data_IF_264049824306
#
_entry.id   IF_264049824306
#
_cell.length_a   1.000
_cell.length_b   1.000
_cell.length_c   1.000
_cell.angle_alpha   90.00
_cell.angle_beta   90.00
_cell.angle_gamma   90.00
#
_symmetry.space_group_name_H-M   'P 1'
#
loop_
_entity.id
_entity.type
_entity.pdbx_description
1 polymer ?
#
# COMPACT_ATOMS: atom_id res chain seq x y z
N UNK A 1 40.44 37.80 -3.71
CA UNK A 1 39.28 37.33 -2.84
C UNK A 1 37.92 38.79 -4.10
N UNK A 2 37.58 37.84 -4.82
CA UNK A 2 36.29 38.39 -5.69
C UNK A 2 35.15 38.27 -4.91
N UNK A 3 34.56 39.83 -4.46
CA UNK A 3 33.13 39.80 -3.88
C UNK A 3 31.81 39.35 -4.97
N UNK A 4 31.52 38.54 -4.59
CA UNK A 4 30.36 37.86 -5.18
C UNK A 4 28.83 39.01 -5.77
N UNK A 5 28.90 38.97 -6.69
CA UNK A 5 28.27 39.64 -7.29
C UNK A 5 26.61 40.05 -6.91
N UNK A 6 26.25 41.58 -6.76
CA UNK A 6 24.82 41.53 -6.54
C UNK A 6 23.55 40.85 -7.07
N UNK A 7 24.13 39.90 -8.31
CA UNK A 7 22.71 38.90 -8.90
C UNK A 7 23.06 37.81 -8.05
N UNK A 8 24.25 37.42 -7.53
CA UNK A 8 24.13 35.83 -6.44
C UNK A 8 23.91 36.44 -5.53
N UNK A 9 23.48 37.74 -4.84
CA UNK A 9 23.01 37.51 -3.49
C UNK A 9 21.69 37.85 -3.75
N UNK A 10 21.17 38.24 -4.40
CA UNK A 10 19.63 38.34 -4.87
C UNK A 10 19.06 36.95 -5.03
N UNK A 11 19.74 36.34 -5.59
CA UNK A 11 19.34 34.54 -5.87
C UNK A 11 19.58 34.24 -4.71
N UNK A 12 20.17 34.38 -3.52
CA UNK A 12 20.45 33.76 -2.56
C UNK A 12 19.42 34.28 -1.15
N UNK A 13 18.93 35.42 -1.71
CA UNK A 13 17.83 36.09 -0.87
C UNK A 13 16.11 35.69 -1.24
N UNK A 14 16.29 35.28 -2.31
CA UNK A 14 15.09 35.04 -2.76
C UNK A 14 14.76 33.02 -2.72
N UNK A 15 15.87 32.56 -2.77
CA UNK A 15 16.27 31.07 -2.22
C UNK A 15 15.58 30.96 -0.81
N UNK A 16 16.24 31.99 -0.26
CA UNK A 16 16.01 31.67 1.47
C UNK A 16 14.69 32.12 1.79
N UNK A 17 13.92 33.40 1.53
CA UNK A 17 12.59 33.06 1.11
C UNK A 17 11.47 32.22 0.86
N UNK A 18 11.84 31.63 -0.36
CA UNK A 18 11.63 30.64 -0.32
C UNK A 18 11.44 29.10 0.24
N UNK A 19 12.61 28.93 0.92
CA UNK A 19 12.55 27.99 1.93
C UNK A 19 11.97 28.41 3.63
N UNK A 20 11.79 29.88 3.60
CA UNK A 20 11.16 30.31 4.53
C UNK A 20 9.45 30.07 4.91
N UNK A 21 9.09 30.42 3.36
CA UNK A 21 7.79 29.96 2.81
C UNK A 21 7.16 28.51 2.79
N UNK A 22 8.18 27.75 2.69
CA UNK A 22 7.94 26.44 2.51
C UNK A 22 7.82 25.80 4.08
N UNK A 23 8.69 26.19 4.76
CA UNK A 23 8.99 26.27 6.34
C UNK A 23 7.61 26.48 7.52
N UNK A 24 6.81 27.42 6.53
CA UNK A 24 5.63 27.96 6.61
C UNK A 24 3.77 27.20 7.15
N UNK A 25 4.30 26.09 6.14
CA UNK A 25 3.11 25.57 5.86
C UNK A 25 2.30 25.94 4.92
N UNK A 26 2.09 27.24 4.25
CA UNK A 26 1.73 27.98 3.35
C UNK A 26 1.27 27.51 1.81
N UNK A 27 2.54 26.48 1.68
CA UNK A 27 2.58 26.46 0.32
C UNK A 27 1.86 25.34 -0.24
N UNK A 28 1.80 24.08 0.85
CA UNK A 28 1.57 22.56 0.30
C UNK A 28 0.58 22.41 -0.73
N UNK A 29 -0.45 23.06 -0.58
CA UNK A 29 -2.16 22.62 -1.23
C UNK A 29 -1.68 23.44 -2.43
N UNK A 30 -0.96 24.34 -3.18
CA UNK A 30 -0.75 24.61 -4.67
C UNK A 30 -0.15 23.96 -5.15
N UNK A 31 0.68 22.89 -4.61
CA UNK A 31 2.09 22.40 -5.49
C UNK A 31 1.48 21.05 -5.21
N UNK A 32 0.23 20.30 -4.46
CA UNK A 32 -0.26 18.78 -4.89
C UNK A 32 -1.09 19.11 -6.13
N UNK A 33 -2.04 20.13 -6.20
CA UNK A 33 -2.47 20.52 -7.39
C UNK A 33 -1.93 20.96 -8.58
N UNK A 34 -0.74 21.02 -8.81
CA UNK A 34 -0.15 20.85 -10.04
C UNK A 34 0.75 19.56 -10.11
N UNK A 35 1.01 18.98 -9.31
CA UNK A 35 1.74 17.49 -9.27
C UNK A 35 0.38 16.23 -9.84
N UNK A 36 -0.55 16.53 -9.15
CA UNK A 36 -1.62 15.90 -9.98
C UNK A 36 -1.88 16.15 -11.13
N UNK A 37 -2.10 17.39 -11.56
CA UNK A 37 -2.42 17.72 -12.86
C UNK A 37 -1.21 17.49 -13.91
N UNK A 38 0.07 17.02 -13.79
CA UNK A 38 1.48 16.57 -14.41
C UNK A 38 1.31 15.44 -14.44
N UNK A 39 0.55 14.53 -13.98
CA UNK A 39 0.37 13.26 -14.04
C UNK A 39 -0.61 12.76 -15.22
N UNK A 40 -1.62 13.95 -15.06
CA UNK A 40 -2.95 13.68 -16.42
C UNK A 40 -2.07 14.43 -18.00
N UNK A 41 -1.30 15.04 -17.98
CA UNK A 41 -0.74 15.49 -19.38
C UNK A 41 0.63 14.68 -19.75
N UNK A 42 0.41 13.66 -20.09
CA UNK A 42 1.19 12.43 -20.84
C UNK A 42 2.30 12.65 -21.17
N UNK A 43 3.03 14.19 -21.44
CA UNK A 43 4.19 14.35 -21.95
C UNK A 43 5.44 14.80 -20.88
N UNK A 44 5.34 14.38 -19.76
CA UNK A 44 6.81 15.15 -19.06
C UNK A 44 7.32 13.78 -18.87
N UNK A 45 8.71 14.04 -18.71
CA UNK A 45 9.71 12.65 -18.57
C UNK A 45 9.79 12.43 -16.96
N UNK A 46 10.30 11.43 -16.96
CA UNK A 46 10.07 10.69 -15.48
C UNK A 46 11.63 11.19 -14.43
N UNK A 47 12.30 12.27 -15.13
CA UNK A 47 13.21 12.86 -14.39
C UNK A 47 12.12 14.13 -13.39
N UNK A 48 11.33 14.59 -14.21
CA UNK A 48 10.65 15.72 -13.11
C UNK A 48 9.54 15.55 -11.96
N UNK A 49 9.01 14.13 -12.24
CA UNK A 49 8.32 12.92 -11.68
C UNK A 49 9.69 12.98 -9.84
N UNK A 50 10.20 12.73 -10.71
CA UNK A 50 11.73 12.21 -9.66
C UNK A 50 12.11 13.05 -8.55
N UNK A 51 12.16 14.58 -9.68
CA UNK A 51 12.30 15.87 -9.07
C UNK A 51 11.65 16.30 -7.94
N UNK A 52 10.17 16.37 -8.41
CA UNK A 52 9.36 16.70 -7.53
C UNK A 52 9.43 15.63 -6.22
N UNK A 53 9.30 14.39 -6.31
CA UNK A 53 9.46 13.10 -5.05
C UNK A 53 10.63 13.38 -4.37
N UNK A 54 11.80 14.28 -4.93
CA UNK A 54 12.90 14.30 -4.52
C UNK A 54 13.38 15.69 -3.35
N UNK A 55 12.01 16.55 -3.87
CA UNK A 55 11.70 17.78 -2.84
C UNK A 55 11.23 17.67 -1.83
N UNK A 56 10.43 16.39 -1.54
CA UNK A 56 9.90 16.07 -0.20
C UNK A 56 10.29 15.71 0.46
N UNK A 57 11.51 16.03 1.04
CA UNK A 57 12.13 15.49 2.00
C UNK A 57 11.72 15.83 3.46
N UNK A 58 10.23 15.82 3.98
CA UNK A 58 9.75 15.67 4.90
C UNK A 58 10.21 15.04 6.04
N UNK A 59 10.60 15.71 7.23
CA UNK A 59 11.21 15.20 8.82
C UNK A 59 9.96 14.72 9.32
N UNK A 60 9.78 13.66 9.09
CA UNK A 60 8.40 13.50 10.07
C UNK A 60 8.75 11.63 9.76
N UNK A 61 8.87 10.95 11.34
CA UNK A 61 8.31 9.54 11.72
C UNK A 61 7.19 9.09 11.02
N UNK A 62 7.44 7.85 10.34
CA UNK A 62 6.26 6.76 9.89
C UNK A 62 6.25 5.54 10.27
N UNK A 63 5.08 5.52 10.44
CA UNK A 63 4.54 3.81 11.51
C UNK A 63 4.12 2.17 10.51
N UNK A 64 3.45 2.72 9.23
CA UNK A 64 3.29 1.17 8.67
C UNK A 64 4.87 0.36 8.23
N UNK A 65 5.72 1.89 8.29
CA UNK A 65 7.18 1.55 8.34
C UNK A 65 8.09 1.26 9.87
N UNK A 66 8.41 0.18 10.00
CA UNK A 66 9.13 -0.29 10.82
C UNK A 66 10.27 0.64 11.19
N UNK A 67 10.97 0.64 12.23
CA UNK A 67 12.65 1.03 12.22
C UNK A 67 12.95 0.07 12.76
N UNK A 68 14.78 0.26 12.03
CA UNK A 68 15.11 -1.36 12.52
C UNK A 68 15.78 -1.08 14.36
N UNK A 69 16.09 0.41 14.84
CA UNK A 69 15.91 0.34 15.98
C UNK A 69 14.72 0.08 16.86
N UNK A 70 13.47 -0.15 16.75
CA UNK A 70 12.68 -1.03 17.27
C UNK A 70 12.38 -2.15 17.88
N UNK A 71 12.94 -2.73 17.26
CA UNK A 71 12.92 -4.18 17.28
C UNK A 71 14.73 -5.03 17.52
N UNK A 72 14.47 -5.90 18.93
CA UNK A 72 15.83 -6.63 19.02
C UNK A 72 16.07 -7.77 17.87
N UNK A 73 17.31 -8.06 17.61
CA UNK A 73 18.19 -8.43 16.59
C UNK A 73 17.31 -10.14 16.52
N UNK A 74 16.90 -10.72 16.97
CA UNK A 74 16.02 -12.00 16.89
C UNK A 74 15.03 -11.84 15.65
N UNK A 75 13.90 -10.35 15.93
CA UNK A 75 13.27 -10.59 15.12
C UNK A 75 13.60 -10.10 13.70
N UNK A 76 14.23 -9.11 13.76
CA UNK A 76 15.17 -8.98 12.23
C UNK A 76 16.15 -10.20 12.10
N UNK A 77 16.33 -10.88 12.39
CA UNK A 77 17.25 -12.35 11.63
C UNK A 77 16.18 -13.50 11.49
N UNK A 78 14.67 -13.30 11.68
CA UNK A 78 13.87 -14.37 11.69
C UNK A 78 12.92 -13.85 10.45
N UNK A 79 12.84 -12.42 10.63
CA UNK A 79 12.25 -11.67 9.04
C UNK A 79 13.66 -12.18 8.21
N UNK A 80 14.77 -12.29 7.94
CA UNK A 80 15.60 -12.20 6.97
C UNK A 80 15.53 -13.77 6.52
N UNK A 81 15.33 -14.89 7.41
CA UNK A 81 14.82 -16.42 6.92
C UNK A 81 14.04 -16.26 6.44
N UNK A 82 12.73 -15.77 6.72
CA UNK A 82 11.21 -16.06 6.74
C UNK A 82 10.75 -15.02 5.61
N UNK A 83 11.61 -14.09 5.28
CA UNK A 83 10.90 -13.08 3.81
C UNK A 83 11.54 -14.55 2.83
N UNK A 84 12.77 -14.57 2.05
CA UNK A 84 13.33 -15.80 1.33
C UNK A 84 12.48 -16.86 1.03
N UNK A 85 12.16 -17.67 2.45
CA UNK A 85 11.53 -18.50 1.98
C UNK A 85 10.20 -18.61 1.90
N UNK A 86 9.30 -17.53 2.17
CA UNK A 86 8.37 -16.95 1.33
C UNK A 86 8.39 -16.53 -0.02
N UNK A 87 9.16 -16.24 -0.36
CA UNK A 87 9.36 -15.44 -1.85
C UNK A 87 9.75 -16.87 -2.74
N UNK A 88 10.59 -17.56 -2.17
CA UNK A 88 11.22 -18.62 -3.28
C UNK A 88 9.70 -19.68 -3.20
N UNK A 89 9.13 -20.15 -2.35
CA UNK A 89 7.47 -20.77 -2.25
C UNK A 89 6.89 -19.94 -2.99
N UNK A 90 6.40 -18.92 -3.21
CA UNK A 90 5.10 -18.21 -4.17
C UNK A 90 6.35 -17.20 -5.67
N UNK A 91 7.53 -18.12 -6.03
CA UNK A 91 8.31 -17.79 -7.23
C UNK A 91 7.53 -18.07 -8.45
N UNK A 92 7.21 -19.59 -8.22
CA UNK A 92 6.54 -20.07 -9.68
C UNK A 92 5.62 -20.07 -9.70
N UNK A 93 4.17 -19.55 -8.90
CA UNK A 93 3.02 -18.98 -9.25
C UNK A 93 3.36 -17.38 -9.58
N UNK A 94 3.79 -16.79 -9.23
CA UNK A 94 3.74 -15.28 -9.44
C UNK A 94 4.95 -14.94 -10.61
N UNK A 95 5.50 -16.07 -10.91
CA UNK A 95 6.11 -16.01 -12.76
C UNK A 95 5.02 -16.31 -13.59
N UNK A 96 4.38 -17.70 -13.26
CA UNK A 96 3.18 -17.74 -14.32
C UNK A 96 2.13 -16.79 -14.20
N UNK A 97 1.69 -15.74 -13.37
CA UNK A 97 1.01 -14.69 -13.02
C UNK A 97 1.57 -13.63 -14.08
N UNK A 98 2.75 -13.49 -13.84
CA UNK A 98 3.38 -12.60 -15.22
C UNK A 98 3.58 -12.50 -15.87
N UNK A 99 3.62 -13.80 -16.71
CA UNK A 99 3.35 -14.24 -17.74
C UNK A 99 2.53 -14.18 -18.55
N UNK A 100 1.22 -14.28 -18.09
CA UNK A 100 -0.34 -14.35 -18.21
C UNK A 100 -0.57 -12.99 -18.53
N UNK A 101 -0.27 -11.65 -17.82
CA UNK A 101 -0.88 -10.66 -17.14
C UNK A 101 -0.06 -9.50 -17.20
N UNK A 102 1.27 -9.87 -18.09
CA UNK A 102 1.93 -8.21 -17.61
C UNK A 102 1.68 -6.84 -17.14
N UNK A 103 0.63 -6.31 -18.36
CA UNK A 103 -0.03 -5.27 -17.89
C UNK A 103 -0.96 -5.19 -16.44
N UNK A 104 -1.17 -6.08 -15.82
CA UNK A 104 -1.72 -5.90 -14.49
C UNK A 104 -0.60 -5.66 -13.56
N UNK A 105 0.43 -6.20 -13.63
CA UNK A 105 1.55 -6.07 -12.79
C UNK A 105 1.98 -4.05 -12.87
N UNK A 106 2.16 -3.61 -13.83
CA UNK A 106 2.30 -2.34 -14.17
C UNK A 106 1.19 -1.70 -13.41
N UNK A 107 0.00 -2.17 -14.05
CA UNK A 107 -1.35 -1.40 -13.38
C UNK A 107 -1.27 -1.39 -11.55
N UNK A 108 -0.85 -2.52 -11.12
CA UNK A 108 -0.79 -2.86 -9.70
C UNK A 108 0.32 -1.98 -8.67
N UNK A 109 1.78 -1.49 -9.81
CA UNK A 109 2.22 -1.03 -9.17
C UNK A 109 1.81 0.53 -9.09
N UNK A 110 1.81 1.19 -9.99
CA UNK A 110 0.94 2.63 -9.72
C UNK A 110 0.05 2.39 -8.59
N UNK A 111 -1.30 1.26 -8.53
CA UNK A 111 -1.82 1.67 -7.21
C UNK A 111 -0.86 1.73 -5.99
N UNK A 112 0.20 0.54 -5.41
CA UNK A 112 0.56 0.95 -4.60
C UNK A 112 1.22 2.22 -4.33
N UNK A 113 2.10 2.49 -6.02
CA UNK A 113 2.76 3.77 -5.54
C UNK A 113 1.63 4.88 -5.22
N UNK A 114 0.47 5.08 -5.39
CA UNK A 114 -0.22 5.70 -4.88
C UNK A 114 -1.18 5.84 -3.74
N UNK A 115 -1.32 4.42 -3.35
CA UNK A 115 -2.10 4.08 -2.01
C UNK A 115 -0.91 3.96 -0.43
N UNK A 116 0.20 3.97 -1.13
CA UNK A 116 1.43 3.84 0.01
C UNK A 116 2.00 4.89 0.46
N UNK A 117 1.44 6.19 -0.94
CA UNK A 117 1.57 7.69 -0.98
C UNK A 117 0.63 8.58 0.05
N UNK A 118 -0.25 7.92 0.07
CA UNK A 118 -1.85 8.18 0.55
C UNK A 118 -1.29 8.12 1.96
N UNK A 119 -0.34 8.78 3.17
CA UNK A 119 -0.64 8.11 4.49
C UNK A 119 -1.02 9.14 5.44
N UNK A 120 -1.60 8.81 6.19
CA UNK A 120 -2.51 9.95 7.61
C UNK A 120 -1.12 9.78 8.54
N UNK A 121 -1.00 11.03 9.36
CA UNK A 121 -0.30 10.49 10.53
C UNK A 121 -0.73 11.50 11.59
N UNK A 122 -0.52 10.47 13.09
CA UNK A 122 -0.36 11.25 14.34
C UNK A 122 0.74 12.34 14.83
N UNK A 123 0.57 13.61 14.92
CA UNK A 123 1.83 14.60 14.73
C UNK A 123 1.95 15.21 16.47
N UNK A 124 1.17 14.10 17.42
CA UNK A 124 1.58 14.33 18.76
C UNK A 124 0.75 13.29 19.87
N UNK A 125 1.56 13.54 21.05
CA UNK A 125 1.00 12.80 22.13
C UNK A 125 1.55 11.05 22.02
N UNK A 126 1.38 10.15 23.53
CA UNK A 126 2.85 8.56 23.21
C UNK A 126 3.02 8.32 22.33
N UNK A 127 2.12 8.04 20.76
CA UNK A 127 1.73 7.33 19.45
C UNK A 127 2.47 8.65 18.34
N UNK A 128 3.14 9.40 18.61
CA UNK A 128 3.52 10.62 18.21
C UNK A 128 4.11 10.13 17.39
N UNK A 129 4.25 10.30 15.52
CA UNK A 129 4.73 9.38 14.62
C UNK A 129 4.57 8.56 13.45
N UNK A 130 3.19 7.55 14.40
CA UNK A 130 2.53 6.39 13.72
C UNK A 130 2.08 6.92 12.39
N UNK A 131 1.99 6.74 11.43
CA UNK A 131 1.66 7.24 9.79
C UNK A 131 1.16 5.97 9.45
N UNK A 132 -0.10 5.82 8.84
CA UNK A 132 -1.05 4.50 8.28
C UNK A 132 -1.08 5.45 6.71
N UNK A 133 -1.38 4.49 6.21
CA UNK A 133 -1.57 4.22 4.24
C UNK A 133 -2.54 2.99 3.98
N UNK A 134 -3.23 3.41 2.84
CA UNK A 134 -3.86 2.05 2.17
C UNK A 134 -3.05 1.26 2.06
N UNK A 135 -3.07 -0.35 2.13
CA UNK A 135 -2.35 -1.19 1.74
C UNK A 135 -2.64 -1.53 -0.19
N UNK A 136 -3.64 -1.61 -0.26
CA UNK A 136 -3.74 -2.11 -1.76
C UNK A 136 -3.63 -3.43 -2.56
N UNK A 137 -3.03 -3.99 -1.01
CA UNK A 137 -2.53 -5.80 -1.05
C UNK A 137 -3.98 -6.53 -0.97
N UNK A 138 -5.40 -6.55 -0.59
CA UNK A 138 -6.51 -7.15 -1.50
C UNK A 138 -6.43 -6.90 -2.68
N UNK A 139 -7.04 -5.64 -3.28
CA UNK A 139 -7.02 -5.39 -4.57
C UNK A 139 -6.24 -5.85 -5.74
N UNK A 140 -4.33 -5.89 -4.67
CA UNK A 140 -3.43 -6.71 -5.91
C UNK A 140 -3.76 -8.36 -5.58
N UNK A 141 -4.01 -9.05 -4.87
CA UNK A 141 -4.24 -10.76 -4.51
C UNK A 141 -5.43 -10.72 -6.03
N UNK A 142 -6.82 -10.28 -5.90
CA UNK A 142 -7.72 -10.35 -7.46
C UNK A 142 -6.81 -9.79 -8.69
N UNK A 143 -6.42 -9.10 -8.81
CA UNK A 143 -5.28 -8.95 -10.18
C UNK A 143 -4.53 -9.74 -10.37
N UNK A 144 -3.67 -9.93 -9.89
CA UNK A 144 -2.39 -10.75 -10.24
C UNK A 144 -2.00 -12.16 -9.00
N UNK A 145 -3.20 -12.54 -8.31
CA UNK A 145 -3.30 -13.44 -7.42
C UNK A 145 -2.19 -13.16 -6.31
N UNK A 146 -2.41 -13.80 -4.91
CA UNK A 146 -1.80 -13.32 -3.73
C UNK A 146 0.00 -13.36 -3.58
N UNK A 147 0.53 -14.64 -4.66
CA UNK A 147 1.78 -14.84 -4.65
C UNK A 147 2.24 -13.49 -5.72
N UNK A 148 1.94 -13.48 -6.63
CA UNK A 148 2.57 -12.26 -7.07
C UNK A 148 2.57 -11.05 -6.39
N UNK A 149 1.41 -10.60 -6.17
CA UNK A 149 1.03 -9.59 -5.50
C UNK A 149 2.12 -9.28 -3.76
N UNK A 150 2.84 -10.54 -3.20
CA UNK A 150 3.43 -10.41 -2.52
C UNK A 150 5.01 -10.39 -2.71
N UNK A 151 4.94 -10.87 -4.28
CA UNK A 151 6.35 -10.40 -4.57
C UNK A 151 6.21 -8.45 -5.32
N UNK A 152 5.28 -8.10 -5.48
CA UNK A 152 5.50 -6.89 -5.72
C UNK A 152 5.68 -5.96 -5.18
N UNK A 153 4.47 -6.73 -3.57
CA UNK A 153 4.58 -5.75 -2.53
C UNK A 153 6.33 -5.80 -2.22
N UNK A 154 7.18 -6.91 -2.05
CA UNK A 154 8.28 -6.86 -1.31
C UNK A 154 9.57 -6.40 -2.02
N UNK A 155 9.23 -6.02 -3.71
CA UNK A 155 9.86 -5.05 -4.79
C UNK A 155 9.19 -3.68 -4.24
N UNK A 156 8.37 -3.18 -3.98
CA UNK A 156 7.95 -2.34 -3.85
C UNK A 156 8.07 -1.32 -2.12
N UNK A 157 8.46 -2.22 -1.47
CA UNK A 157 8.69 -1.64 -0.28
C UNK A 157 10.35 -1.18 -0.41
N UNK A 158 11.18 -1.84 -0.60
CA UNK A 158 12.61 -1.44 -0.97
C UNK A 158 12.74 0.25 -1.43
N UNK A 159 12.32 0.96 -2.65
CA UNK A 159 12.06 2.06 -2.74
C UNK A 159 11.01 3.07 -1.67
N UNK A 160 9.79 2.46 -1.48
CA UNK A 160 8.79 2.82 -0.45
C UNK A 160 9.92 3.27 0.52
N UNK A 161 10.10 2.42 1.45
CA UNK A 161 11.15 2.48 2.43
C UNK A 161 12.49 3.45 2.33
N UNK A 162 13.34 3.38 1.35
CA UNK A 162 14.20 3.94 1.30
C UNK A 162 13.63 5.70 0.85
N UNK A 163 12.64 6.03 0.47
CA UNK A 163 12.28 7.31 0.30
C UNK A 163 11.30 7.97 1.22
N UNK A 164 10.80 7.01 2.59
CA UNK A 164 9.75 7.49 3.65
C UNK A 164 11.26 7.49 4.61
N UNK A 165 11.69 6.59 5.03
CA UNK A 165 12.36 6.04 6.50
C UNK A 165 14.16 5.89 6.38
N UNK A 166 14.06 6.00 5.13
CA UNK A 166 15.77 6.32 4.57
C UNK A 166 16.47 5.03 4.88
N UNK A 167 17.52 5.13 4.35
CA UNK A 167 18.62 3.92 4.38
C UNK A 167 18.99 3.26 5.40
N UNK A 168 19.21 4.06 6.55
CA UNK A 168 19.78 3.18 8.05
C UNK A 168 18.41 2.21 8.11
N UNK A 169 17.19 2.48 7.88
CA UNK A 169 15.83 1.16 8.29
C UNK A 169 16.00 0.58 7.47
N UNK A 170 16.64 0.19 6.66
CA UNK A 170 16.16 -0.63 5.13
C UNK A 170 16.47 -2.00 5.59
N UNK A 171 17.09 -2.41 7.07
CA UNK A 171 17.44 -3.79 7.82
C UNK A 171 16.16 -4.13 8.11
N UNK A 172 15.14 -3.33 8.62
CA UNK A 172 13.89 -3.81 9.02
C UNK A 172 12.72 -3.65 8.15
N UNK A 173 13.09 -3.68 6.43
CA UNK A 173 12.44 -4.42 5.40
C UNK A 173 11.82 -5.49 5.27
N UNK A 174 12.87 -6.86 5.78
CA UNK A 174 11.80 -7.75 5.67
C UNK A 174 10.72 -7.91 6.80
N UNK A 175 10.73 -7.26 8.05
CA UNK A 175 10.06 -7.69 8.61
C UNK A 175 8.78 -6.71 8.44
N UNK A 176 8.85 -5.23 7.62
CA UNK A 176 7.83 -4.91 7.31
C UNK A 176 7.32 -5.43 6.14
N UNK A 177 8.02 -6.13 5.16
CA UNK A 177 7.03 -6.86 4.26
C UNK A 177 6.19 -7.55 4.75
N UNK A 178 6.71 -9.03 5.69
CA UNK A 178 6.18 -9.42 6.53
C UNK A 178 4.86 -9.65 6.85
N UNK A 179 4.82 -8.39 8.13
CA UNK A 179 4.06 -7.66 8.59
C UNK A 179 3.26 -7.31 8.33
N UNK A 180 2.90 -6.67 6.94
CA UNK A 180 2.21 -5.59 6.34
C UNK A 180 1.47 -6.25 4.82
N UNK A 181 2.27 -7.32 4.76
CA UNK A 181 1.48 -8.26 3.24
C UNK A 181 0.97 -9.24 3.62
N UNK A 182 1.60 -10.32 4.82
CA UNK A 182 1.29 -11.68 5.01
C UNK A 182 -0.36 -11.66 5.77
N UNK A 183 -0.34 -10.94 6.15
CA UNK A 183 -1.97 -11.18 7.08
C UNK A 183 -3.21 -10.16 6.33
N UNK A 184 -2.65 -10.08 5.36
CA UNK A 184 -3.87 -8.77 4.14
C UNK A 184 -3.68 -10.50 3.39
N UNK A 185 -2.72 -10.54 2.61
CA UNK A 185 -2.73 -12.10 1.53
C UNK A 185 -3.74 -13.35 1.98
N UNK A 186 -3.43 -13.41 3.61
CA UNK A 186 -4.02 -15.25 4.18
C UNK A 186 -5.27 -14.76 4.32
N UNK A 187 -6.16 -13.68 5.16
CA UNK A 187 -7.01 -13.28 4.64
C UNK A 187 -7.97 -13.06 3.48
N UNK A 188 -7.19 -12.97 2.34
CA UNK A 188 -7.99 -12.94 1.21
C UNK A 188 -7.88 -14.31 0.65
N UNK A 189 -6.55 -15.20 0.48
CA UNK A 189 -6.70 -16.23 0.26
C UNK A 189 -8.14 -17.41 1.35
N UNK A 190 -7.87 -16.74 2.60
CA UNK A 190 -9.17 -17.25 3.33
C UNK A 190 -10.57 -17.50 2.65
N UNK A 191 -10.93 -15.94 2.47
CA UNK A 191 -11.94 -15.52 2.07
C UNK A 191 -12.47 -15.80 1.20
N UNK A 192 -11.55 -16.09 -0.44
CA UNK A 192 -11.43 -16.63 -1.51
C UNK A 192 -11.94 -18.54 -1.76
N UNK A 193 -11.05 -19.19 -1.18
CA UNK A 193 -11.61 -20.54 -0.34
C UNK A 193 -12.73 -20.73 0.35
N UNK A 194 -13.27 -20.01 1.19
CA UNK A 194 -14.64 -20.08 2.02
C UNK A 194 -15.93 -19.47 0.34
N UNK A 195 -15.35 -18.47 -0.35
CA UNK A 195 -16.36 -17.89 -1.19
C UNK A 195 -17.09 -19.01 -1.95
N UNK A 196 -15.39 -19.75 -2.85
CA UNK A 196 -15.36 -20.92 -4.10
C UNK A 196 -16.21 -22.00 -3.45
N UNK A 197 -15.80 -22.75 -1.49
CA UNK A 197 -16.48 -23.74 -1.30
C UNK A 197 -18.20 -23.56 -1.02
N UNK A 198 -18.47 -22.62 -0.30
CA UNK A 198 -19.44 -22.40 0.72
C UNK A 198 -20.94 -21.72 -0.19
N UNK A 199 -19.96 -20.54 -1.27
CA UNK A 199 -21.02 -19.52 -1.92
C UNK A 199 -21.39 -19.73 -2.99
N UNK A 200 -22.64 -19.85 -3.42
CA UNK A 200 -22.73 -19.76 -5.27
C UNK A 200 -21.87 -19.18 -6.15
N UNK A 201 -21.56 -19.44 -7.24
CA UNK A 201 -21.23 -18.05 -7.82
C UNK A 201 -22.08 -17.62 -8.05
N UNK A 202 -21.92 -16.22 -8.10
CA UNK A 202 -22.82 -14.93 -8.39
C UNK A 202 -21.46 -13.82 -8.55
N UNK A 203 -22.14 -12.48 -9.53
CA UNK A 203 -20.52 -11.36 -9.75
C UNK A 203 -20.48 -10.55 -8.44
N UNK A 204 -22.08 -10.06 -7.60
CA UNK A 204 -22.30 -9.44 -6.59
C UNK A 204 -21.18 -10.07 -5.19
N UNK A 205 -21.19 -11.37 -4.78
CA UNK A 205 -20.62 -12.19 -3.94
C UNK A 205 -19.18 -11.92 -4.40
N UNK A 206 -18.61 -11.85 -5.55
CA UNK A 206 -17.72 -12.16 -5.84
C UNK A 206 -17.14 -9.83 -5.65
N UNK A 207 -17.69 -9.53 -6.19
CA UNK A 207 -17.26 -7.70 -5.65
C UNK A 207 -17.12 -7.52 -4.25
N UNK A 208 -18.24 -7.59 -3.70
CA UNK A 208 -18.55 -7.81 -1.86
C UNK A 208 -17.67 -8.44 -1.03
N UNK A 209 -17.97 -9.84 -1.35
CA UNK A 209 -16.80 -10.53 -0.70
C UNK A 209 -15.31 -10.58 -0.60
N UNK A 210 -15.20 -10.87 -1.69
CA UNK A 210 -13.62 -10.50 -2.46
C UNK A 210 -13.07 -9.39 -2.71
N UNK A 211 -13.57 -8.58 -2.97
CA UNK A 211 -13.57 -7.08 -2.93
C UNK A 211 -13.61 -6.08 -1.56
N UNK A 212 -14.71 -5.60 -1.26
CA UNK A 212 -14.54 -4.84 -0.73
C UNK A 212 -14.39 -5.41 1.37
N UNK A 213 -15.45 -6.59 2.01
CA UNK A 213 -14.70 -7.18 2.96
C UNK A 213 -13.58 -7.78 3.21
N UNK A 214 -13.19 -8.87 1.86
CA UNK A 214 -11.66 -8.83 2.09
C UNK A 214 -10.71 -8.24 2.72
N UNK A 215 -10.77 -6.84 1.43
CA UNK A 215 -9.75 -5.52 2.12
C UNK A 215 -10.04 -4.89 3.53
N UNK A 216 -11.44 -5.12 4.07
CA UNK A 216 -11.69 -4.79 5.18
C UNK A 216 -11.08 -5.63 6.39
N UNK A 217 -11.34 -6.78 6.34
CA UNK A 217 -10.75 -8.03 7.04
C UNK A 217 -9.32 -8.17 6.92
N UNK A 218 -8.55 -8.02 5.59
CA UNK A 218 -7.09 -7.98 5.50
C UNK A 218 -6.48 -6.72 6.44
N UNK A 219 -7.01 -5.05 6.18
CA UNK A 219 -6.24 -4.09 6.85
C UNK A 219 -6.50 -4.62 8.15
N UNK A 220 -7.69 -4.75 9.12
CA UNK A 220 -7.67 -5.43 10.12
C UNK A 220 -6.53 -6.26 10.87
N UNK A 221 -6.18 -7.28 9.88
CA UNK A 221 -5.59 -8.52 10.49
C UNK A 221 -4.02 -7.55 10.19
N UNK A 222 -3.52 -6.93 9.22
CA UNK A 222 -2.44 -6.84 9.25
C UNK A 222 -2.47 -5.63 10.55
N UNK A 223 -3.71 -4.71 10.70
CA UNK A 223 -3.45 -3.27 11.70
C UNK A 223 -3.07 -4.38 13.20
N UNK A 224 -3.69 -5.66 13.61
CA UNK A 224 -3.64 -6.44 14.77
C UNK A 224 -2.34 -7.21 14.93
N UNK A 225 -1.23 -7.14 13.61
CA UNK A 225 -0.26 -8.00 13.77
C UNK A 225 1.07 -6.81 14.04
N UNK A 226 0.49 -6.03 12.87
CA UNK A 226 1.36 -4.64 13.39
C UNK A 226 1.43 -4.26 14.73
N UNK A 227 0.20 -4.05 15.01
CA UNK A 227 0.07 -3.69 16.82
C UNK A 227 0.72 -4.62 17.46
N UNK A 228 0.43 -6.46 17.06
CA UNK A 228 1.12 -6.69 18.51
C UNK A 228 2.45 -7.31 18.16
N UNK A 229 2.92 -7.01 16.90
CA UNK A 229 4.29 -7.01 17.07
C UNK A 229 5.15 -5.48 17.19
N UNK A 230 4.32 -4.38 17.54
CA UNK A 230 5.13 -3.15 18.17
C UNK A 230 5.06 -3.41 19.63
N UNK A 231 3.97 -3.85 20.48
CA UNK A 231 3.53 -4.28 21.68
C UNK A 231 4.97 -5.25 22.26
N UNK A 232 5.88 -5.81 21.63
CA UNK A 232 6.74 -6.57 21.73
C UNK A 232 8.40 -5.69 21.76
N UNK A 233 8.31 -4.47 20.75
CA UNK A 233 8.84 -3.14 21.30
C UNK A 233 9.24 -2.72 22.20
N UNK A 234 10.06 -2.16 22.94
CA UNK A 234 10.17 -1.02 24.18
C UNK A 234 10.23 0.19 23.87
N UNK A 235 9.42 1.12 22.80
CA UNK A 235 9.08 2.38 22.31
C UNK A 235 8.07 2.28 22.46
N UNK A 236 6.53 1.53 22.67
CA UNK A 236 5.61 1.59 22.75
C UNK A 236 5.42 1.15 23.90
N UNK A 237 4.19 2.13 24.67
CA UNK A 237 3.45 0.86 25.61
C UNK A 237 1.98 0.11 24.99
N UNK A 238 2.20 -1.27 25.34
CA UNK A 238 1.35 -2.08 24.48
C UNK A 238 -0.44 -1.51 24.71
N UNK A 239 -0.83 -0.77 25.90
CA UNK A 239 -1.55 -0.53 26.00
C UNK A 239 -2.51 0.64 25.30
N UNK A 240 -1.35 1.40 24.87
CA UNK A 240 -1.62 2.63 24.09
C UNK A 240 -1.53 2.18 22.89
N UNK A 241 -1.27 1.16 22.24
CA UNK A 241 -0.84 0.73 21.24
C UNK A 241 -2.26 0.11 20.57
N UNK A 242 -2.94 -0.64 21.57
CA UNK A 242 -4.31 -1.52 21.30
C UNK A 242 -5.73 -0.49 21.94
N UNK A 243 -5.22 0.46 22.70
CA UNK A 243 -6.66 1.11 22.81
C UNK A 243 -6.34 2.58 22.10
N UNK A 244 -5.46 3.14 21.66
CA UNK A 244 -5.46 3.85 20.52
C UNK A 244 -4.56 3.85 19.01
N UNK A 245 -3.74 3.12 18.71
CA UNK A 245 -3.74 2.79 17.79
C UNK A 245 -4.47 1.77 16.54
N UNK A 246 -4.68 0.84 17.01
CA UNK A 246 -5.37 -0.12 16.61
C UNK A 246 -6.74 0.01 16.43
N UNK A 247 -7.47 1.28 16.95
CA UNK A 247 -8.81 1.95 16.55
C UNK A 247 -8.43 2.25 14.99
N UNK A 248 -7.64 2.89 14.62
CA UNK A 248 -7.21 3.59 13.33
C UNK A 248 -7.58 2.70 12.08
N UNK A 249 -6.79 1.62 12.81
CA UNK A 249 -6.91 0.58 11.78
C UNK A 249 -7.72 0.14 11.06
N UNK A 250 -9.26 0.37 11.83
CA UNK A 250 -10.63 -0.04 11.96
C UNK A 250 -11.26 0.94 10.93
N UNK A 251 -10.82 2.19 10.80
CA UNK A 251 -11.28 3.66 10.26
C UNK A 251 -10.37 3.36 8.97
N UNK A 252 -9.64 3.42 9.17
CA UNK A 252 -8.53 2.62 7.66
C UNK A 252 -9.31 1.77 6.81
N UNK A 253 -9.69 0.64 7.54
CA UNK A 253 -10.22 -0.89 6.70
C UNK A 253 -11.28 -0.18 5.88
N UNK A 254 -12.18 0.64 6.48
CA UNK A 254 -13.42 1.17 5.57
C UNK A 254 -13.09 1.80 4.05
N UNK A 255 -11.82 2.57 4.36
CA UNK A 255 -11.29 3.14 3.40
C UNK A 255 -10.91 2.20 2.10
N UNK A 256 -9.92 1.39 2.57
CA UNK A 256 -9.08 0.52 2.13
C UNK A 256 -10.56 -0.59 1.00
N UNK A 257 -11.59 -0.96 2.21
CA UNK A 257 -12.68 -1.37 1.42
C UNK A 257 -13.87 -0.95 0.21
N UNK A 258 -13.82 0.13 1.06
CA UNK A 258 -14.37 0.77 -0.29
C UNK A 258 -14.03 1.25 -2.02
N UNK A 259 -12.19 1.36 -1.67
CA UNK A 259 -11.32 1.59 -2.66
C UNK A 259 -11.47 0.58 -3.34
N UNK A 260 -11.12 -1.07 -2.71
CA UNK A 260 -11.10 -2.34 -3.66
C UNK A 260 -12.05 -2.36 -3.85
N UNK A 261 -13.16 -2.11 -3.13
CA UNK A 261 -14.43 -2.87 -3.95
C UNK A 261 -15.07 -2.37 -4.80
N UNK A 262 -14.90 -0.48 -5.29
CA UNK A 262 -14.80 -0.22 -6.64
C UNK A 262 -14.32 -0.33 -7.23
N UNK A 263 -12.74 -0.78 -7.28
CA UNK A 263 -11.89 -0.79 -8.27
C UNK A 263 -12.20 -2.57 -9.06
N UNK A 264 -12.83 -3.21 -8.07
CA UNK A 264 -13.17 -4.47 -8.16
C UNK A 264 -14.05 -4.54 -9.27
N UNK A 265 -15.01 -3.86 -8.93
CA UNK A 265 -16.23 -3.73 -9.51
C UNK A 265 -15.85 -2.88 -10.93
N UNK A 266 -15.12 -1.81 -11.38
CA UNK A 266 -14.95 -1.36 -11.76
C UNK A 266 -14.13 -2.20 -13.01
N UNK A 267 -12.90 -2.88 -12.85
CA UNK A 267 -12.27 -4.00 -13.65
C UNK A 267 -13.42 -4.83 -13.96
N UNK A 268 -14.08 -5.51 -13.04
CA UNK A 268 -15.15 -7.00 -13.56
C UNK A 268 -15.85 -6.29 -14.72
N UNK A 269 -16.38 -4.84 -14.63
CA UNK A 269 -17.21 -3.97 -15.84
C UNK A 269 -16.83 -3.94 -17.14
N UNK A 270 -15.13 -2.78 -16.70
CA UNK A 270 -14.47 -2.66 -17.94
C UNK A 270 -13.70 -3.14 -18.09
N UNK A 271 -13.18 -3.89 -17.79
CA UNK A 271 -11.62 -4.66 -18.05
C UNK A 271 -11.14 -6.10 -17.28
N UNK A 272 -12.17 -6.58 -17.12
CA UNK A 272 -12.02 -8.10 -16.52
C UNK A 272 -10.40 -9.24 -16.50
N UNK A 273 -10.14 -8.74 -17.93
CA UNK A 273 -8.61 -9.54 -17.71
C UNK A 273 -7.55 -8.95 -17.08
N UNK A 274 -7.76 -8.06 -16.04
CA UNK A 274 -7.18 -7.40 -15.30
C UNK A 274 -7.19 -7.77 -13.64
N UNK A 275 -8.44 -8.92 -13.35
CA UNK A 275 -8.37 -9.46 -12.08
C UNK A 275 -8.28 -11.23 -13.03
N UNK A 276 -7.19 -11.76 -12.50
CA UNK A 276 -6.63 -12.80 -13.10
C UNK A 276 -7.85 -14.06 -11.91
N UNK A 277 -8.47 -13.66 -11.41
CA UNK A 277 -9.02 -14.42 -9.85
C UNK A 277 -10.49 -14.29 -10.36
N UNK A 278 -10.54 -13.58 -11.01
CA UNK A 278 -11.97 -13.52 -12.02
C UNK A 278 -12.37 -14.34 -13.04
N UNK A 279 -13.31 -15.43 -12.69
CA UNK A 279 -13.71 -15.89 -14.19
C UNK A 279 -14.89 -16.01 -14.90
N UNK A 280 -15.09 -15.33 -16.05
CA UNK A 280 -16.61 -15.13 -16.49
C UNK A 280 -17.26 -16.32 -16.36
N UNK A 281 -16.86 -17.32 -16.88
CA UNK A 281 -17.85 -18.70 -17.11
C UNK A 281 -18.24 -18.88 -16.02
N UNK A 282 -17.49 -19.02 -14.79
CA UNK A 282 -17.75 -19.37 -13.53
C UNK A 282 -18.85 -18.40 -12.92
N UNK A 283 -18.70 -17.07 -13.27
CA UNK A 283 -19.36 -16.17 -12.38
C UNK A 283 -20.61 -15.82 -12.41
N UNK A 284 -20.79 -15.76 -14.61
CA UNK A 284 -21.56 -15.22 -14.94
C UNK A 284 -22.36 -16.08 -16.34
N UNK A 285 -22.10 -17.53 -16.26
CA UNK A 285 -23.34 -19.02 -17.20
C UNK A 285 -23.73 -19.00 -16.42
N UNK A 286 -24.12 -19.17 -15.24
CA UNK A 286 -25.50 -19.51 -14.59
C UNK A 286 -26.38 -18.37 -14.62
N UNK A 287 -27.45 -19.41 -16.05
CA UNK A 287 -28.93 -18.58 -16.28
C UNK A 287 -29.62 -18.47 -14.50
N UNK A 288 -29.86 -17.12 -14.36
CA UNK A 288 -30.55 -16.54 -13.09
C UNK A 288 -31.70 -17.32 -13.29
N UNK A 289 -32.03 -18.84 -13.23
CA UNK A 289 -33.34 -19.16 -12.53
C UNK A 289 -34.53 -18.33 -11.50
N UNK A 290 -33.91 -17.29 -11.33
CA UNK A 290 -34.79 -16.77 -10.23
C UNK A 290 -36.26 -16.16 -11.16
N UNK A 291 -36.19 -16.03 -12.59
CA UNK A 291 -37.66 -16.17 -13.28
C UNK A 291 -38.26 -17.20 -13.47
N UNK A 292 -39.16 -18.23 -13.55
CA UNK A 292 -39.29 -19.62 -14.16
C UNK A 292 -39.81 -18.71 -15.90
N UNK A 293 -39.19 -19.20 -16.75
CA UNK A 293 -39.24 -19.18 -18.27
C UNK A 293 -40.99 -20.09 -18.01
N UNK A 294 -41.95 -18.89 -18.65
CA UNK A 294 -43.47 -19.24 -19.03
C UNK A 294 -43.42 -19.93 -19.80
N UNK A 295 -43.70 -21.04 -19.91
CA UNK A 295 -43.35 -22.09 -20.87
C UNK A 295 -45.08 -21.74 -21.70
#
# INVERSE_FOLDING_TARGET
TRQPTKAATAINNKMLTIIQNINSGRLSVRMRKAAILACFDGKQKLSTVCHIMCGFRLKHRRIMDFFTAWFETPWLYAAYIALPACLLLCAKPALKAWRQNPQAFGILLCFFAVFWSLGAGLDGGQLGGLRYHLLGVALGSLMVGSAAAFWLAALFMLPHMLLTVGAQNLAAAPLNVLAVTLPALAVAELLRYAVRRFLPPNLFLYIFINGFFCAAAGMMATGAAITALLSQSTVFAAVDLWQQAFPVFFLISWGEAFLTGMFTAIFVALKPQFLLTFDDDFYLSRQNTIWPSES
#
